data_IF_390359658220
#
_entry.id   IF_390359658220
#
_cell.length_a   1.000
_cell.length_b   1.000
_cell.length_c   1.000
_cell.angle_alpha   90.00
_cell.angle_beta   90.00
_cell.angle_gamma   90.00
#
_symmetry.space_group_name_H-M   'P 1'
#
loop_
_entity.id
_entity.type
_entity.pdbx_description
1 polymer ?
#
# COMPACT_ATOMS: atom_id res chain seq x y z
N UNK A 1 1.33 21.36 15.79
CA UNK A 1 0.81 19.61 15.19
C UNK A 1 1.63 19.32 14.06
N UNK A 2 2.11 18.36 13.92
CA UNK A 2 2.57 17.79 12.51
C UNK A 2 2.23 16.15 12.92
N UNK A 3 2.19 15.52 11.50
CA UNK A 3 2.50 14.64 11.12
C UNK A 3 3.64 13.83 9.96
N UNK A 4 3.97 12.88 10.53
CA UNK A 4 4.76 12.03 9.88
C UNK A 4 3.98 10.96 9.31
N UNK A 5 4.24 10.34 7.98
CA UNK A 5 3.43 9.31 8.10
C UNK A 5 4.43 8.28 6.85
N UNK A 6 4.46 7.04 6.67
CA UNK A 6 5.51 5.97 5.83
C UNK A 6 4.11 5.38 5.63
N UNK A 7 3.60 4.90 3.94
CA UNK A 7 3.23 3.78 3.40
C UNK A 7 3.95 2.95 2.65
N UNK A 8 4.95 1.68 3.51
CA UNK A 8 5.86 0.68 2.76
C UNK A 8 4.88 -0.17 2.26
N UNK A 9 5.34 -0.18 0.99
CA UNK A 9 4.86 -1.13 -0.10
C UNK A 9 5.84 -2.24 0.00
N UNK A 10 5.51 -3.10 0.37
CA UNK A 10 6.57 -4.52 0.34
C UNK A 10 7.14 -4.39 -1.26
N UNK A 11 8.33 -4.88 -1.40
CA UNK A 11 9.16 -4.64 -2.37
C UNK A 11 8.25 -6.16 -3.89
N UNK A 12 7.89 -7.02 -2.77
CA UNK A 12 7.64 -7.96 -3.98
C UNK A 12 6.32 -7.86 -4.51
N UNK A 13 4.93 -7.20 -3.52
CA UNK A 13 3.56 -6.46 -3.74
C UNK A 13 3.82 -5.56 -4.27
N UNK A 14 4.63 -4.78 -4.55
CA UNK A 14 4.49 -3.80 -5.74
C UNK A 14 5.08 -4.40 -6.76
N UNK A 15 6.18 -5.14 -7.04
CA UNK A 15 6.43 -6.31 -8.36
C UNK A 15 5.11 -6.88 -8.92
N UNK A 16 4.40 -7.08 -8.18
CA UNK A 16 3.13 -7.89 -8.23
C UNK A 16 1.84 -6.97 -8.84
N UNK A 17 1.92 -5.89 -8.05
CA UNK A 17 0.76 -4.80 -8.46
C UNK A 17 0.91 -4.00 -9.42
N UNK A 18 1.71 -2.99 -9.32
CA UNK A 18 1.77 -1.93 -10.11
C UNK A 18 3.55 -2.56 -10.92
N UNK A 19 3.97 -3.29 -11.04
CA UNK A 19 5.06 -3.26 -12.34
C UNK A 19 4.66 -4.74 -13.22
N UNK A 20 3.56 -5.91 -12.81
CA UNK A 20 3.33 -6.40 -14.11
C UNK A 20 2.01 -6.79 -13.68
N UNK A 21 1.06 -6.62 -12.77
CA UNK A 21 -0.10 -6.37 -12.90
C UNK A 21 -1.25 -5.25 -13.20
N UNK A 22 -2.61 -5.19 -12.42
CA UNK A 22 -3.32 -4.42 -13.16
C UNK A 22 -3.17 -3.25 -13.30
N UNK A 23 -2.32 -2.63 -11.74
CA UNK A 23 -2.28 -1.05 -12.00
C UNK A 23 -0.49 -1.05 -12.08
N UNK A 24 0.01 -1.72 -12.97
CA UNK A 24 1.73 -1.25 -13.99
C UNK A 24 0.70 -0.17 -14.36
N UNK A 25 0.23 0.57 -15.09
CA UNK A 25 -0.36 1.57 -16.29
C UNK A 25 -1.06 2.66 -15.72
N UNK A 26 -0.44 3.50 -14.63
CA UNK A 26 -1.08 5.00 -14.24
C UNK A 26 -2.20 5.85 -15.70
N UNK A 27 -1.64 5.58 -16.83
CA UNK A 27 -2.69 6.07 -18.13
C UNK A 27 -3.80 4.98 -18.21
N UNK A 28 -3.41 3.51 -18.06
CA UNK A 28 -4.46 2.95 -18.37
C UNK A 28 -5.46 2.63 -17.41
N UNK A 29 -5.34 2.95 -15.67
CA UNK A 29 -5.74 2.25 -14.40
C UNK A 29 -5.66 3.76 -14.48
N UNK A 30 -4.81 4.17 -13.58
CA UNK A 30 -4.61 5.11 -12.20
C UNK A 30 -3.41 5.54 -11.78
N UNK A 31 -2.95 6.96 -11.44
CA UNK A 31 -1.41 6.80 -10.97
C UNK A 31 -1.34 6.24 -8.99
N UNK A 32 -0.23 5.60 -8.89
CA UNK A 32 -0.22 5.08 -7.67
C UNK A 32 -1.19 5.93 -6.37
N UNK A 33 -0.60 7.29 -6.53
CA UNK A 33 -1.32 7.92 -5.45
C UNK A 33 -2.82 7.90 -5.06
N UNK A 34 -3.44 7.88 -6.24
CA UNK A 34 -5.25 7.72 -6.08
C UNK A 34 -5.46 5.27 -5.81
N UNK A 35 -4.50 5.31 -6.75
CA UNK A 35 -4.68 3.29 -6.86
C UNK A 35 -4.41 2.67 -5.10
N UNK A 36 -3.25 3.27 -4.19
CA UNK A 36 -3.07 3.02 -3.09
C UNK A 36 -2.93 3.94 -1.81
N UNK A 37 -2.32 5.23 -2.35
CA UNK A 37 -2.01 6.07 -1.74
C UNK A 37 -3.40 6.72 -1.05
N UNK A 38 -4.43 6.67 -1.66
CA UNK A 38 -5.46 7.85 -1.10
C UNK A 38 -6.04 7.32 0.21
N UNK A 39 -5.89 6.22 0.72
CA UNK A 39 -6.44 5.75 2.03
C UNK A 39 -5.45 6.50 3.23
N UNK A 40 -4.50 6.93 2.40
CA UNK A 40 -3.44 7.63 3.24
C UNK A 40 -3.24 8.98 3.65
N UNK A 41 -3.77 9.23 2.14
CA UNK A 41 -3.92 11.50 2.43
C UNK A 41 -5.19 11.31 2.67
N UNK A 42 -6.22 10.83 2.81
CA UNK A 42 -7.62 10.46 3.37
C UNK A 42 -7.51 10.57 5.24
N UNK A 43 -6.46 9.37 5.78
CA UNK A 43 -6.02 8.99 7.11
C UNK A 43 -5.66 10.56 7.52
N UNK A 44 -4.82 11.08 7.03
CA UNK A 44 -3.57 12.16 7.35
C UNK A 44 -5.32 12.87 7.50
N UNK A 45 -5.98 13.86 6.71
CA UNK A 45 -6.72 14.54 6.43
C UNK A 45 -7.43 14.60 7.52
N UNK A 46 -8.24 13.02 7.62
CA UNK A 46 -8.75 13.04 9.01
C UNK A 46 -8.40 13.00 10.01
N UNK A 47 -7.70 12.75 10.79
CA UNK A 47 -6.34 13.35 11.93
C UNK A 47 -6.68 14.25 12.16
N UNK A 48 -6.10 14.99 11.30
CA UNK A 48 -6.13 16.81 11.43
C UNK A 48 -7.10 17.32 11.64
N UNK A 49 -8.65 17.03 10.64
CA UNK A 49 -9.47 17.53 10.53
C UNK A 49 -9.23 18.91 10.14
N UNK A 50 -8.90 19.18 9.22
CA UNK A 50 -8.56 20.45 8.55
C UNK A 50 -8.15 20.30 6.99
N UNK A 51 -8.63 21.22 6.24
CA UNK A 51 -8.28 21.81 4.93
C UNK A 51 -7.05 21.78 4.73
N UNK A 52 -6.75 21.01 3.86
CA UNK A 52 -5.21 20.79 3.08
C UNK A 52 -4.99 22.63 1.93
N UNK A 53 -4.22 23.32 2.32
CA UNK A 53 -3.87 24.29 1.63
C UNK A 53 -2.79 24.33 0.74
N UNK A 54 -1.83 23.52 1.04
CA UNK A 54 -0.65 23.60 -0.31
C UNK A 54 -0.35 22.35 -0.07
N UNK A 55 0.54 21.68 -0.98
CA UNK A 55 0.76 20.26 -1.57
C UNK A 55 1.70 20.85 -2.49
N UNK A 56 3.57 20.47 -2.22
CA UNK A 56 4.62 19.81 -2.78
C UNK A 56 4.55 18.33 -2.46
N UNK A 57 5.08 17.50 -3.86
CA UNK A 57 5.44 16.74 -3.92
C UNK A 57 6.43 16.06 -5.23
N UNK A 58 7.10 15.35 -4.83
CA UNK A 58 8.20 14.44 -6.19
C UNK A 58 8.10 13.27 -5.80
N UNK A 59 8.60 12.29 -6.74
CA UNK A 59 8.49 11.00 -7.00
C UNK A 59 8.66 10.72 -8.54
N UNK A 60 9.19 9.36 -8.96
CA UNK A 60 9.98 9.21 -9.85
C UNK A 60 9.66 7.06 -10.46
N UNK A 61 9.37 7.13 -11.12
CA UNK A 61 10.29 6.05 -11.46
C UNK A 61 11.57 5.10 -11.82
N UNK A 62 12.27 5.20 -10.73
CA UNK A 62 13.58 5.06 -10.74
C UNK A 62 14.23 3.83 -10.86
N UNK A 63 13.46 3.11 -10.34
CA UNK A 63 14.31 1.53 -10.36
C UNK A 63 13.43 0.18 -11.17
N UNK A 64 12.12 0.32 -11.59
CA UNK A 64 11.83 -0.84 -12.75
C UNK A 64 11.74 -0.25 -13.62
N UNK A 65 13.22 -0.24 -14.32
CA UNK A 65 13.68 0.40 -15.96
C UNK A 65 14.23 -0.80 -16.30
N UNK A 66 14.55 -0.70 -17.47
CA UNK A 66 15.38 -1.37 -18.54
C UNK A 66 16.77 -1.02 -18.33
N UNK A 67 17.24 0.08 -17.25
CA UNK A 67 18.42 0.58 -17.72
C UNK A 67 18.81 -0.08 -16.67
N UNK A 68 17.72 -0.59 -15.48
CA UNK A 68 19.07 -1.25 -14.52
C UNK A 68 18.17 -2.99 -14.37
N UNK A 69 18.40 -3.49 -15.76
CA UNK A 69 18.72 -4.46 -15.73
C UNK A 69 19.70 -5.62 -15.46
N UNK A 70 19.52 -6.42 -15.01
CA UNK A 70 20.93 -7.19 -14.47
C UNK A 70 21.91 -7.94 -15.63
N UNK A 71 22.49 -8.15 -16.07
CA UNK A 71 23.03 -8.80 -17.03
C UNK A 71 22.63 -10.26 -17.44
N UNK A 72 22.31 -10.99 -17.90
CA UNK A 72 21.55 -11.98 -18.44
C UNK A 72 20.10 -12.19 -18.24
N UNK A 73 19.72 -10.94 -18.12
CA UNK A 73 17.94 -10.85 -17.55
C UNK A 73 17.51 -12.06 -19.20
N UNK A 74 16.37 -12.33 -18.88
CA UNK A 74 15.55 -12.27 -20.12
C UNK A 74 14.03 -12.06 -20.07
N UNK A 75 13.14 -11.92 -21.29
CA UNK A 75 11.97 -11.04 -20.81
C UNK A 75 11.31 -11.73 -19.95
N UNK A 76 11.17 -13.26 -19.84
CA UNK A 76 10.75 -13.87 -18.45
C UNK A 76 10.96 -14.10 -17.91
N UNK A 77 10.80 -14.83 -16.55
CA UNK A 77 11.68 -15.20 -15.51
C UNK A 77 12.33 -16.82 -15.24
N UNK A 78 11.23 -16.96 -16.66
CA UNK A 78 11.05 -19.16 -16.95
C UNK A 78 12.79 -18.91 -17.39
N UNK A 79 13.01 -18.19 -18.45
CA UNK A 79 14.51 -18.30 -19.09
C UNK A 79 15.66 -17.52 -18.75
N UNK A 80 15.24 -17.00 -17.34
CA UNK A 80 16.14 -15.23 -17.06
C UNK A 80 17.20 -16.01 -16.09
N UNK A 81 18.58 -15.93 -16.80
CA UNK A 81 20.06 -17.23 -16.08
C UNK A 81 20.39 -16.24 -14.80
N UNK A 82 19.52 -15.19 -14.42
CA UNK A 82 19.64 -14.73 -12.95
C UNK A 82 18.75 -14.68 -12.10
N UNK A 83 17.63 -15.56 -12.38
CA UNK A 83 16.69 -15.86 -12.05
C UNK A 83 17.01 -16.41 -10.09
N UNK A 84 17.76 -17.11 -9.96
CA UNK A 84 17.86 -17.54 -8.78
C UNK A 84 18.56 -16.22 -7.42
N UNK A 85 18.40 -14.99 -7.99
CA UNK A 85 19.49 -13.92 -7.26
C UNK A 85 18.06 -12.73 -7.45
N UNK A 86 17.31 -13.13 -8.09
CA UNK A 86 16.01 -12.42 -8.49
C UNK A 86 15.69 -11.95 -7.45
N UNK A 87 15.12 -10.82 -6.26
CA UNK A 87 14.50 -10.88 -5.05
C UNK A 87 12.84 -10.81 -5.75
N UNK A 88 12.54 -10.32 -7.14
CA UNK A 88 11.39 -10.24 -7.44
C UNK A 88 11.03 -11.45 -8.65
N UNK A 89 11.82 -12.74 -8.91
CA UNK A 89 11.38 -13.78 -9.40
C UNK A 89 10.47 -13.99 -8.94
N UNK A 90 9.35 -14.12 -10.86
CA UNK A 90 7.70 -14.40 -10.53
C UNK A 90 8.12 -16.38 -10.17
N UNK A 91 9.11 -16.80 -10.13
CA UNK A 91 9.05 -18.50 -9.89
C UNK A 91 9.03 -18.14 -8.49
N UNK A 92 9.83 -17.61 -7.63
CA UNK A 92 10.09 -17.31 -6.08
C UNK A 92 8.91 -16.85 -5.56
N UNK A 93 7.77 -15.66 -6.38
CA UNK A 93 6.62 -15.14 -5.38
C UNK A 93 5.78 -15.98 -5.77
N UNK A 94 5.31 -16.79 -6.85
CA UNK A 94 4.03 -17.39 -7.05
C UNK A 94 4.21 -18.70 -7.14
N UNK A 95 5.44 -19.29 -7.66
CA UNK A 95 5.12 -20.63 -7.65
C UNK A 95 5.77 -21.42 -5.74
N UNK A 96 7.11 -20.82 -5.52
CA UNK A 96 8.04 -21.24 -4.28
C UNK A 96 7.08 -20.83 -3.45
N UNK A 97 6.53 -19.65 -3.37
CA UNK A 97 6.18 -19.16 -1.73
C UNK A 97 4.45 -18.86 -2.05
N UNK A 98 3.85 -19.57 -3.11
CA UNK A 98 2.44 -19.24 -3.68
C UNK A 98 1.77 -17.97 -2.82
N UNK A 99 2.13 -16.70 -3.29
CA UNK A 99 1.57 -15.70 -2.84
C UNK A 99 0.75 -15.06 -4.21
N UNK A 100 0.03 -14.10 -3.65
CA UNK A 100 -0.90 -13.58 -4.70
C UNK A 100 -1.76 -14.71 -5.63
N UNK A 101 -2.04 -15.82 -4.94
CA UNK A 101 -2.70 -16.89 -5.96
C UNK A 101 -3.97 -16.39 -6.49
N UNK A 102 -4.58 -15.35 -5.92
CA UNK A 102 -6.25 -14.86 -6.67
C UNK A 102 -5.83 -14.28 -8.33
N UNK A 103 -4.91 -13.85 -8.75
CA UNK A 103 -5.16 -13.64 -10.06
C UNK A 103 -5.21 -14.60 -11.35
N UNK A 104 -4.78 -15.87 -10.57
CA UNK A 104 -4.44 -17.29 -11.02
C UNK A 104 -6.58 -18.17 -11.30
N UNK A 105 -6.72 -18.23 -12.14
CA UNK A 105 -8.24 -19.23 -12.07
C UNK A 105 -8.04 -20.47 -11.98
N UNK A 106 -8.69 -20.85 -11.99
CA UNK A 106 -9.08 -22.70 -11.36
C UNK A 106 -7.90 -23.01 -11.18
N UNK A 107 -7.03 -22.93 -10.30
CA UNK A 107 -6.20 -23.59 -9.46
C UNK A 107 -6.15 -24.78 -9.13
N UNK A 108 -5.45 -25.86 -9.15
CA UNK A 108 -5.90 -27.31 -8.61
C UNK A 108 -5.45 -26.93 -7.21
N UNK A 109 -6.22 -28.21 -6.14
CA UNK A 109 -6.22 -28.28 -4.53
C UNK A 109 -4.72 -29.02 -4.84
N UNK A 110 -4.20 -30.09 -5.19
CA UNK A 110 -2.66 -30.19 -5.58
C UNK A 110 -1.68 -29.42 -5.34
N UNK A 111 -1.02 -29.82 -4.68
CA UNK A 111 0.40 -28.63 -4.87
C UNK A 111 0.91 -28.91 -6.34
N UNK A 112 1.62 -29.55 -6.35
CA UNK A 112 2.19 -30.26 -7.47
C UNK A 112 1.56 -29.68 -8.91
N UNK A 113 0.32 -30.20 -9.11
CA UNK A 113 -0.29 -30.09 -10.28
C UNK A 113 -0.98 -28.16 -9.82
N UNK A 114 -0.68 -27.56 -9.42
CA UNK A 114 -0.73 -26.08 -8.92
C UNK A 114 0.39 -25.47 -9.10
N UNK A 115 1.26 -26.26 -9.17
CA UNK A 115 2.80 -25.24 -9.04
C UNK A 115 2.64 -25.47 -11.03
N UNK A 116 2.58 -26.64 -11.44
CA UNK A 116 2.26 -26.70 -13.12
C UNK A 116 1.58 -25.56 -13.55
N UNK A 117 0.63 -25.39 -13.06
CA UNK A 117 -0.43 -24.24 -13.30
C UNK A 117 -0.43 -23.10 -13.24
N UNK A 118 0.48 -22.81 -12.25
CA UNK A 118 0.72 -21.02 -11.93
C UNK A 118 2.00 -20.85 -12.93
N UNK A 119 2.89 -21.60 -13.03
CA UNK A 119 3.95 -21.78 -14.44
C UNK A 119 3.07 -21.65 -15.65
N UNK A 120 2.17 -22.34 -16.43
CA UNK A 120 1.68 -22.17 -17.63
C UNK A 120 0.83 -20.80 -18.05
N UNK A 121 0.51 -20.20 -16.60
CA UNK A 121 -0.10 -18.92 -16.54
C UNK A 121 1.05 -17.78 -16.48
N UNK A 122 2.51 -18.09 -15.41
CA UNK A 122 3.49 -17.27 -15.90
C UNK A 122 4.02 -17.57 -17.38
N UNK A 123 3.92 -18.19 -18.55
CA UNK A 123 4.45 -18.20 -19.76
C UNK A 123 3.68 -17.51 -20.63
N UNK A 124 2.54 -16.90 -20.46
CA UNK A 124 1.89 -15.99 -21.45
C UNK A 124 0.85 -14.91 -20.49
N UNK A 125 1.19 -14.94 -19.49
CA UNK A 125 0.50 -13.11 -18.68
C UNK A 125 1.92 -12.36 -18.08
N UNK A 126 1.77 -11.05 -17.86
CA UNK A 126 2.50 -10.05 -17.32
C UNK A 126 2.66 -10.73 -16.01
N UNK A 127 2.48 -11.66 -15.68
CA UNK A 127 2.94 -11.88 -13.93
C UNK A 127 4.08 -12.46 -13.91
N UNK A 128 4.76 -13.24 -15.39
CA UNK A 128 5.70 -13.88 -16.03
C UNK A 128 6.44 -13.01 -16.00
N UNK A 129 6.69 -11.45 -16.48
CA UNK A 129 7.43 -10.55 -17.22
C UNK A 129 8.74 -10.76 -15.91
N UNK A 130 10.10 -9.83 -16.70
CA UNK A 130 10.48 -9.25 -16.28
C UNK A 130 10.13 -7.93 -15.85
N UNK A 131 10.54 -7.70 -14.39
CA UNK A 131 10.07 -6.50 -13.60
C UNK A 131 11.14 -5.28 -14.57
N UNK A 132 12.16 -5.12 -14.86
CA UNK A 132 12.86 -4.35 -15.71
C UNK A 132 12.36 -4.21 -17.66
N UNK A 133 11.05 -5.20 -17.76
CA UNK A 133 11.12 -5.21 -18.87
C UNK A 133 9.30 -4.97 -19.30
N UNK A 134 9.07 -4.86 -17.95
CA UNK A 134 7.39 -4.72 -17.89
C UNK A 134 6.89 -3.07 -18.66
N UNK A 135 5.63 -2.54 -19.04
CA UNK A 135 5.43 -1.29 -19.68
C UNK A 135 5.00 -0.50 -18.25
N UNK A 136 5.21 -0.47 -17.26
CA UNK A 136 5.09 0.51 -15.96
C UNK A 136 5.50 1.29 -15.81
N UNK A 137 4.92 2.51 -15.81
CA UNK A 137 4.88 3.97 -15.66
C UNK A 137 4.39 4.20 -14.10
N UNK A 138 4.49 3.54 -13.06
CA UNK A 138 3.98 4.29 -12.12
C UNK A 138 5.30 5.11 -11.25
N UNK A 139 5.47 5.37 -10.56
CA UNK A 139 6.19 6.59 -9.62
C UNK A 139 7.07 4.85 -8.49
N UNK A 140 7.89 4.16 -8.67
CA UNK A 140 8.02 3.46 -7.48
C UNK A 140 8.70 4.05 -6.10
N UNK A 141 9.25 5.18 -6.34
CA UNK A 141 8.82 6.44 -4.79
C UNK A 141 8.00 7.41 -4.74
N UNK A 142 7.90 8.45 -3.31
CA UNK A 142 7.18 9.37 -3.80
C UNK A 142 7.35 9.94 -2.26
N UNK A 143 7.51 11.31 -2.05
CA UNK A 143 7.46 11.99 -1.28
C UNK A 143 6.56 13.22 -1.12
N UNK A 144 5.39 13.73 -0.26
CA UNK A 144 4.78 14.70 -0.19
C UNK A 144 4.86 15.24 0.93
N UNK A 145 5.04 16.66 1.02
CA UNK A 145 4.74 17.77 2.26
C UNK A 145 3.32 18.99 1.75
N UNK A 146 2.64 18.60 2.92
CA UNK A 146 0.61 19.42 2.68
C UNK A 146 1.07 20.04 4.21
N UNK A 147 0.33 21.52 3.78
CA UNK A 147 0.62 22.39 4.46
C UNK A 147 -1.25 22.43 4.78
N UNK A 148 -1.69 22.43 5.98
CA UNK A 148 -2.90 22.60 6.38
C UNK A 148 -3.48 24.01 6.58
N UNK A 149 -4.70 23.90 7.17
CA UNK A 149 -4.83 25.80 7.79
C UNK A 149 -4.36 25.35 9.15
N UNK A 150 -3.96 26.40 9.83
CA UNK A 150 -3.70 27.29 11.18
C UNK A 150 -1.99 26.47 11.62
N UNK A 151 -0.97 26.40 10.28
CA UNK A 151 0.04 26.14 9.96
C UNK A 151 0.32 24.71 10.39
N UNK A 152 -0.71 23.74 10.24
CA UNK A 152 -0.66 22.74 10.59
C UNK A 152 0.40 21.98 9.48
N UNK A 153 1.22 20.92 9.41
CA UNK A 153 2.18 20.41 8.67
C UNK A 153 1.76 19.01 8.77
N UNK A 154 1.96 18.06 7.45
CA UNK A 154 2.32 16.64 7.11
C UNK A 154 2.99 16.55 5.95
N UNK A 155 4.04 15.23 6.27
CA UNK A 155 4.91 14.65 5.39
C UNK A 155 4.59 13.64 5.15
N UNK A 156 4.51 12.85 3.81
CA UNK A 156 4.09 11.74 4.24
C UNK A 156 4.91 11.01 2.73
N UNK A 157 5.19 9.73 2.81
CA UNK A 157 6.39 8.98 1.80
C UNK A 157 6.12 7.76 1.81
N UNK A 158 5.29 6.95 0.15
CA UNK A 158 5.59 6.08 -0.12
C UNK A 158 6.35 5.31 -0.92
N UNK A 159 6.95 3.88 -0.42
CA UNK A 159 8.46 3.34 -0.77
C UNK A 159 8.06 1.94 -1.48
N UNK A 160 8.37 1.17 -2.77
CA UNK A 160 8.52 0.25 -2.69
C UNK A 160 9.13 -0.71 -2.38
N UNK A 161 10.36 -0.38 -2.23
CA UNK A 161 11.59 -0.89 -1.93
C UNK A 161 12.02 -1.51 -0.21
N UNK A 162 10.44 -1.86 -0.07
CA UNK A 162 10.66 -2.27 1.78
C UNK A 162 10.45 -3.85 1.74
N UNK A 163 10.73 -3.49 3.02
CA UNK A 163 10.90 -5.62 3.36
C UNK A 163 9.29 -5.72 4.52
N UNK A 164 9.12 -4.90 4.58
CA UNK A 164 7.51 -5.15 5.06
C UNK A 164 6.32 -4.01 4.76
N UNK A 165 5.24 -4.52 4.93
CA UNK A 165 4.20 -3.12 4.80
C UNK A 165 3.71 -3.09 5.98
N UNK A 166 2.19 -2.14 6.17
CA UNK A 166 1.72 -1.50 7.07
C UNK A 166 2.26 -0.25 7.73
N UNK A 167 1.55 0.46 7.78
CA UNK A 167 1.50 2.28 7.97
C UNK A 167 2.35 2.50 9.05
N UNK A 168 3.59 3.48 9.51
CA UNK A 168 4.08 4.17 10.24
C UNK A 168 3.83 5.55 10.04
N UNK A 169 2.93 5.81 11.60
CA UNK A 169 2.68 7.50 11.43
C UNK A 169 2.86 7.85 13.08
N UNK A 170 3.74 9.17 13.05
CA UNK A 170 4.04 9.71 13.94
C UNK A 170 3.13 11.04 14.14
N UNK A 171 2.48 11.36 15.25
CA UNK A 171 1.87 12.90 15.55
C UNK A 171 2.61 13.66 16.36
N UNK A 172 3.04 14.15 15.72
CA UNK A 172 3.49 15.50 17.16
C UNK A 172 2.63 16.76 17.45
N UNK A 173 2.21 16.76 18.83
CA UNK A 173 1.67 17.64 19.23
C UNK A 173 2.44 18.23 20.45
N UNK A 174 1.84 19.65 21.30
CA UNK A 174 2.37 20.57 21.94
C UNK A 174 2.81 19.88 23.17
N UNK A 175 1.61 18.49 23.98
CA UNK A 175 1.70 18.31 25.17
C UNK A 175 2.22 16.38 24.91
N UNK A 176 2.44 15.93 23.97
CA UNK A 176 2.34 14.69 23.79
C UNK A 176 2.99 14.34 22.51
N UNK A 177 3.40 13.17 22.33
CA UNK A 177 3.43 12.48 20.47
C UNK A 177 2.86 11.27 21.10
N UNK A 178 2.65 10.62 19.60
CA UNK A 178 2.00 9.19 19.29
C UNK A 178 3.02 9.12 18.37
N UNK A 179 3.31 7.42 18.47
CA UNK A 179 4.13 6.76 17.54
C UNK A 179 3.28 5.44 17.17
N UNK A 180 2.90 4.89 16.05
CA UNK A 180 2.12 3.80 15.88
C UNK A 180 2.45 3.12 14.97
N UNK A 181 1.62 2.25 14.32
CA UNK A 181 1.09 1.36 13.06
C UNK A 181 -0.08 1.20 13.47
N UNK A 182 -0.33 0.19 12.09
CA UNK A 182 -2.02 -0.22 12.41
C UNK A 182 -2.05 -0.61 13.18
N UNK A 183 -1.78 -1.52 14.22
CA UNK A 183 -2.22 -2.22 15.34
C UNK A 183 -1.82 -1.66 16.77
N UNK A 184 -0.24 -1.22 16.97
CA UNK A 184 0.00 -0.34 17.72
C UNK A 184 0.09 1.09 17.78
N UNK A 185 -0.13 1.78 19.01
CA UNK A 185 0.25 3.07 18.76
C UNK A 185 0.80 3.47 20.70
N UNK A 186 1.70 4.05 20.67
CA UNK A 186 2.26 4.77 22.42
C UNK A 186 2.01 5.93 22.17
N UNK A 187 1.43 6.59 23.06
CA UNK A 187 1.59 8.43 23.31
C UNK A 187 2.54 8.18 24.42
N UNK A 188 3.30 8.95 24.46
CA UNK A 188 4.06 9.89 25.66
C UNK A 188 3.77 11.56 25.70
N UNK A 189 3.72 11.21 27.30
CA UNK A 189 3.23 13.02 28.14
C UNK A 189 4.51 13.69 27.73
N UNK A 190 4.29 14.54 27.68
CA UNK A 190 5.61 15.38 27.60
C UNK A 190 5.86 16.02 29.20
N UNK A 191 5.14 16.31 29.85
CA UNK A 191 5.23 16.66 31.41
C UNK A 191 5.49 15.59 32.07
N UNK A 192 4.64 14.79 32.08
CA UNK A 192 5.00 13.23 33.12
C UNK A 192 6.20 12.82 32.34
N UNK A 193 6.35 12.39 31.13
CA UNK A 193 7.21 11.22 30.73
C UNK A 193 6.51 9.91 30.70
N UNK A 194 5.44 10.08 30.75
CA UNK A 194 4.60 8.69 31.24
C UNK A 194 3.89 7.74 29.36
N UNK A 195 4.06 7.02 29.64
CA UNK A 195 3.90 6.79 28.00
C UNK A 195 2.85 5.57 28.16
N UNK A 196 1.54 5.51 27.28
CA UNK A 196 0.25 4.83 27.82
C UNK A 196 0.23 4.26 25.94
N UNK A 197 -0.02 3.09 26.17
CA UNK A 197 0.44 2.12 25.29
C UNK A 197 -1.31 1.46 25.18
N UNK A 198 -1.13 1.72 23.70
CA UNK A 198 -2.81 0.48 23.13
C UNK A 198 -2.52 -0.40 22.09
N UNK A 199 -2.59 -1.66 22.35
CA UNK A 199 -1.95 -2.52 21.30
C UNK A 199 -3.42 -3.62 21.96
N UNK A 200 -4.34 -3.06 20.60
CA UNK A 200 -5.65 -3.77 20.72
C UNK A 200 -5.72 -5.20 19.81
N UNK A 201 -6.43 -6.13 19.88
CA UNK A 201 -6.26 -7.33 19.04
C UNK A 201 -7.41 -6.68 18.15
N UNK A 202 -7.19 -5.78 17.03
CA UNK A 202 -8.25 -5.36 15.91
C UNK A 202 -9.05 -6.90 15.76
N UNK A 203 -8.18 -8.07 15.52
CA UNK A 203 -8.90 -9.36 14.79
C UNK A 203 -10.22 -10.10 15.64
N UNK A 204 -10.34 -9.77 16.89
CA UNK A 204 -11.70 -9.55 17.23
C UNK A 204 -13.39 -8.72 17.16
N UNK A 205 -12.11 -7.40 16.53
CA UNK A 205 -13.92 -6.35 15.83
C UNK A 205 -14.52 -7.16 14.79
N UNK A 206 -15.67 -6.88 15.18
CA UNK A 206 -17.11 -7.43 13.89
C UNK A 206 -16.42 -7.04 12.62
N UNK A 207 -16.68 -8.07 11.75
CA UNK A 207 -16.38 -7.62 10.71
C UNK A 207 -14.71 -7.31 10.21
N UNK A 208 -13.89 -7.46 10.96
CA UNK A 208 -12.36 -7.62 10.56
C UNK A 208 -12.04 -8.32 8.99
N UNK A 209 -12.68 -9.38 8.97
CA UNK A 209 -12.41 -9.36 7.43
C UNK A 209 -12.77 -8.34 6.37
N UNK A 210 -11.47 -7.94 5.57
CA UNK A 210 -11.79 -6.93 4.82
C UNK A 210 -10.72 -5.94 5.33
N UNK A 211 -9.56 -5.86 4.66
CA UNK A 211 -9.45 -4.76 5.31
C UNK A 211 -9.22 -4.28 6.63
N UNK A 212 -8.81 -5.13 7.61
CA UNK A 212 -9.12 -5.24 8.79
C UNK A 212 -10.22 -4.77 9.19
N UNK A 213 -11.53 -4.66 8.72
CA UNK A 213 -12.70 -4.20 9.31
C UNK A 213 -13.25 -2.79 8.65
N UNK A 214 -12.28 -2.12 7.64
CA UNK A 214 -12.76 -1.10 7.09
C UNK A 214 -13.70 -1.08 5.96
N UNK A 215 -13.60 -2.05 5.28
CA UNK A 215 -14.89 -2.43 4.29
C UNK A 215 -16.03 -2.68 4.81
N UNK A 216 -16.08 -3.18 6.19
CA UNK A 216 -17.20 -3.52 7.03
C UNK A 216 -17.81 -2.42 7.63
N UNK A 217 -16.80 -1.36 8.14
CA UNK A 217 -16.75 -0.21 8.63
C UNK A 217 -17.86 1.25 7.50
N UNK A 218 -17.05 1.21 6.44
CA UNK A 218 -17.55 2.00 5.08
C UNK A 218 -19.08 1.39 5.10
N UNK A 219 -19.07 0.14 4.56
CA UNK A 219 -20.36 -0.41 4.25
C UNK A 219 -21.87 0.38 5.70
N UNK A 220 -21.46 -0.10 6.76
CA UNK A 220 -22.00 0.19 8.03
C UNK A 220 -22.05 1.52 8.21
N UNK A 221 -21.12 2.43 7.97
CA UNK A 221 -21.81 4.24 7.89
C UNK A 221 -22.70 4.47 7.10
N UNK A 222 -22.17 4.17 5.82
CA UNK A 222 -23.25 3.88 4.65
C UNK A 222 -24.94 3.78 4.38
N UNK A 223 -24.76 2.62 5.19
CA UNK A 223 -26.13 1.98 5.48
C UNK A 223 -26.98 2.91 6.33
N UNK A 224 -25.89 2.65 7.47
CA UNK A 224 -26.60 4.41 8.74
C UNK A 224 -26.95 5.82 8.08
N UNK A 225 -26.09 6.24 7.29
CA UNK A 225 -26.92 7.34 6.36
C UNK A 225 -27.86 7.55 5.85
N UNK A 226 -27.67 6.63 5.10
CA UNK A 226 -28.88 6.10 3.87
C UNK A 226 -30.18 6.38 4.84
N UNK A 227 -30.17 5.20 6.12
CA UNK A 227 -31.54 5.04 6.83
C UNK A 227 -31.95 6.25 7.29
N UNK A 228 -30.85 7.01 8.10
CA UNK A 228 -31.47 8.17 8.72
C UNK A 228 -31.26 9.39 8.19
N UNK A 229 -31.01 9.16 6.88
CA UNK A 229 -31.12 10.55 5.67
C UNK A 229 -30.33 11.78 6.31
N UNK A 230 -28.98 11.17 6.40
CA UNK A 230 -28.09 12.44 7.73
C UNK A 230 -26.75 11.90 7.62
N UNK A 231 -25.93 11.99 6.87
CA UNK A 231 -24.64 12.48 6.37
C UNK A 231 -23.42 12.39 7.39
N UNK A 232 -24.20 12.89 8.77
CA UNK A 232 -22.89 12.92 9.81
C UNK A 232 -22.92 11.51 11.12
N UNK A 233 -23.29 10.47 9.53
CA UNK A 233 -22.66 9.19 9.73
C UNK A 233 -21.32 8.54 9.44
N UNK A 234 -21.25 9.39 8.07
CA UNK A 234 -20.31 9.06 6.95
C UNK A 234 -19.23 9.51 7.96
N UNK A 235 -18.03 8.79 8.36
CA UNK A 235 -17.00 9.09 9.06
C UNK A 235 -15.49 10.21 7.50
N UNK A 236 -15.79 10.01 6.76
CA UNK A 236 -15.39 10.76 5.17
C UNK A 236 -16.67 11.10 4.09
N UNK A 237 -16.29 12.63 3.42
CA UNK A 237 -17.41 12.65 2.79
C UNK A 237 -16.48 13.09 1.53
N UNK A 238 -17.51 13.14 -0.22
CA UNK A 238 -16.30 12.96 -0.32
C UNK A 238 -16.36 15.13 -0.77
N UNK A 239 -16.61 15.86 0.08
CA UNK A 239 -16.46 16.77 -0.03
C UNK A 239 -15.25 17.25 1.01
N UNK A 240 -14.51 15.89 1.98
CA UNK A 240 -13.61 16.14 2.40
C UNK A 240 -12.55 15.03 2.18
N UNK A 241 -13.07 13.98 1.47
CA UNK A 241 -11.74 13.05 1.29
C UNK A 241 -10.46 13.57 -0.33
#
# INVERSE_FOLDING_TARGET
LSIQHLEPIRFHHFAHSYVRGNWQSAKKTTPLILAKACHDLDIVRWLLNKPCKQVTAFGDLSFFKRQNEPAGAADRCEDCAVESQCPFSAQRIYVKQHRYLYVFDNLPKDRAAKDIKIKEYLRTTDYGRCVFRSENDQVDHYVCNMQFEDQVTASMSVEAMTSSGGRKTRIMGTKADIVGDMKTFTLTDFLTGKQYIWDEDISKLPGYEGHAGGDWGIMKDFVLAVANHDEKYLSSTIDVS
#
